data_IF_214189186359
#
_entry.id   IF_214189186359
#
_cell.length_a   1.000
_cell.length_b   1.000
_cell.length_c   1.000
_cell.angle_alpha   90.00
_cell.angle_beta   90.00
_cell.angle_gamma   90.00
#
_symmetry.space_group_name_H-M   'P 1'
#
loop_
_entity.id
_entity.type
_entity.pdbx_description
1 polymer ?
#
# COMPACT_ATOMS: atom_id res chain seq x y z
N UNK A 1 -35.12 72.07 -3.43
CA UNK A 1 -33.92 72.14 -3.56
C UNK A 1 -33.61 71.04 -2.70
N UNK A 2 -33.64 70.98 -1.66
CA UNK A 2 -33.66 69.51 -0.30
C UNK A 2 -33.43 68.41 -1.18
N UNK A 3 -34.66 67.57 -2.00
CA UNK A 3 -34.51 66.37 -2.35
C UNK A 3 -33.81 66.06 -3.75
N UNK A 4 -32.92 66.69 -4.10
CA UNK A 4 -31.56 66.41 -4.94
C UNK A 4 -30.22 66.37 -3.85
N UNK A 5 -30.07 66.60 -2.84
CA UNK A 5 -29.24 67.36 -1.84
C UNK A 5 -29.32 65.81 -1.35
N UNK A 6 -30.39 65.32 -0.41
CA UNK A 6 -30.24 64.69 0.05
C UNK A 6 -30.15 62.58 -0.43
N UNK A 7 -30.51 63.09 -2.23
CA UNK A 7 -29.98 61.69 -2.96
C UNK A 7 -29.10 61.72 -3.29
N UNK A 8 -27.76 62.96 -3.46
CA UNK A 8 -26.64 62.88 -3.59
C UNK A 8 -26.03 62.21 -2.35
N UNK A 9 -26.17 62.70 -1.40
CA UNK A 9 -26.01 61.92 -0.24
C UNK A 9 -25.76 60.83 0.04
N UNK A 10 -27.23 59.85 0.34
CA UNK A 10 -27.37 58.65 0.11
C UNK A 10 -26.82 57.74 -0.88
N UNK A 11 -26.45 58.32 -1.68
CA UNK A 11 -25.65 57.74 -3.19
C UNK A 11 -24.22 57.76 -2.81
N UNK A 12 -23.51 58.64 -2.37
CA UNK A 12 -22.26 58.77 -1.62
C UNK A 12 -22.04 57.86 0.03
N UNK A 13 -22.78 57.84 0.15
CA UNK A 13 -22.87 56.52 1.56
C UNK A 13 -23.11 55.04 1.25
N UNK A 14 -24.06 55.39 0.18
CA UNK A 14 -23.93 53.76 -0.52
C UNK A 14 -22.51 53.39 -1.19
N UNK A 15 -22.09 54.26 -1.87
CA UNK A 15 -20.67 54.24 -3.01
C UNK A 15 -19.83 54.11 -1.54
N UNK A 16 -19.67 54.73 -0.88
CA UNK A 16 -18.44 54.24 0.47
C UNK A 16 -18.46 52.83 0.87
N UNK A 17 -20.24 52.81 1.77
CA UNK A 17 -20.30 51.17 2.26
C UNK A 17 -19.47 50.35 1.27
N UNK A 18 -20.17 50.33 0.24
CA UNK A 18 -19.65 49.19 -1.15
C UNK A 18 -17.79 49.17 -1.12
N UNK A 19 -17.47 50.27 -1.24
CA UNK A 19 -15.80 50.24 -1.26
C UNK A 19 -15.66 49.47 -0.02
N UNK A 20 -15.76 50.13 1.08
CA UNK A 20 -15.46 49.62 2.79
C UNK A 20 -15.92 47.59 2.39
N UNK A 21 -16.87 47.56 1.42
CA UNK A 21 -17.05 45.40 1.89
C UNK A 21 -16.29 45.27 0.79
N UNK A 22 -16.13 45.90 -0.50
CA UNK A 22 -15.15 45.57 -1.34
C UNK A 22 -13.64 45.35 -0.58
N UNK A 23 -13.27 46.47 -0.39
CA UNK A 23 -12.10 46.31 0.84
C UNK A 23 -11.68 45.16 1.36
N UNK A 24 -12.92 44.77 2.76
CA UNK A 24 -12.98 43.83 3.25
C UNK A 24 -12.65 42.43 2.65
N UNK A 25 -13.63 42.24 1.37
CA UNK A 25 -13.58 41.03 0.62
C UNK A 25 -12.28 40.82 0.14
N UNK A 26 -11.62 41.97 -0.15
CA UNK A 26 -10.51 41.72 -0.49
C UNK A 26 -9.05 41.56 0.13
N UNK A 27 -9.15 42.22 1.15
CA UNK A 27 -8.22 41.66 2.34
C UNK A 27 -8.41 40.32 2.91
N UNK A 28 -9.73 39.61 3.33
CA UNK A 28 -10.08 38.63 3.63
C UNK A 28 -9.67 37.62 2.53
N UNK A 29 -9.97 37.81 1.01
CA UNK A 29 -9.24 37.18 -0.05
C UNK A 29 -7.56 36.48 0.43
N UNK A 30 -6.72 37.88 0.09
CA UNK A 30 -5.21 38.09 0.31
C UNK A 30 -5.10 37.55 1.39
N UNK A 31 -5.30 37.61 3.41
CA UNK A 31 -5.20 36.96 4.06
C UNK A 31 -5.94 35.42 3.81
N UNK A 32 -6.36 34.95 3.28
CA UNK A 32 -6.39 33.51 2.56
C UNK A 32 -5.67 32.86 1.46
N UNK A 33 -5.41 33.66 1.22
CA UNK A 33 -4.48 33.38 -0.22
C UNK A 33 -2.83 33.30 1.03
N UNK A 34 -2.21 34.11 1.74
CA UNK A 34 -1.25 34.07 2.25
C UNK A 34 -1.35 33.05 3.09
N UNK A 35 -2.13 32.70 4.00
CA UNK A 35 -2.52 31.44 4.51
C UNK A 35 -2.41 30.30 3.74
N UNK A 36 -2.84 29.49 2.75
CA UNK A 36 -2.53 28.98 1.78
C UNK A 36 -1.48 28.48 1.69
N UNK A 37 -0.60 29.84 0.77
CA UNK A 37 0.93 29.91 0.73
C UNK A 37 1.72 29.19 1.55
N UNK A 38 1.33 29.87 3.00
CA UNK A 38 2.18 28.99 4.44
C UNK A 38 2.45 27.48 4.83
N UNK A 39 0.98 27.64 4.19
CA UNK A 39 0.50 25.92 4.27
C UNK A 39 1.29 25.00 3.09
N UNK A 40 1.22 25.37 2.63
CA UNK A 40 2.21 24.83 0.92
C UNK A 40 3.25 25.17 1.28
N UNK A 41 4.50 26.61 1.64
CA UNK A 41 5.67 26.00 1.81
C UNK A 41 5.78 25.12 3.25
N UNK A 42 5.17 25.25 4.12
CA UNK A 42 5.66 24.07 5.61
C UNK A 42 5.47 22.78 4.97
N UNK A 43 4.37 22.39 4.31
CA UNK A 43 4.27 21.13 3.67
C UNK A 43 5.38 20.58 2.67
N UNK A 44 5.82 21.67 2.26
CA UNK A 44 7.27 21.43 1.24
C UNK A 44 8.29 20.98 2.38
N UNK A 45 8.87 21.91 2.96
CA UNK A 45 9.79 21.75 3.77
C UNK A 45 9.50 20.56 5.21
N UNK A 46 8.45 20.19 5.44
CA UNK A 46 8.21 18.55 5.73
C UNK A 46 8.14 17.59 4.95
N UNK A 47 7.90 17.69 3.52
CA UNK A 47 8.24 16.72 2.78
C UNK A 47 9.86 16.41 2.54
N UNK A 48 10.22 17.47 2.67
CA UNK A 48 11.54 17.92 2.15
C UNK A 48 12.57 17.50 3.17
N UNK A 49 12.10 17.52 4.60
CA UNK A 49 12.65 16.71 5.67
C UNK A 49 12.08 15.43 6.13
N UNK A 50 11.53 14.85 5.43
CA UNK A 50 10.88 13.24 5.08
C UNK A 50 12.13 12.76 4.22
N UNK A 51 11.92 13.40 3.01
CA UNK A 51 12.53 12.70 2.11
C UNK A 51 14.10 13.01 2.23
N UNK A 52 14.90 13.53 2.52
CA UNK A 52 16.07 13.57 3.25
C UNK A 52 16.61 12.74 4.19
N UNK A 53 15.40 12.06 5.04
CA UNK A 53 16.16 11.18 6.14
C UNK A 53 16.00 12.39 7.82
N UNK A 54 16.33 13.54 7.50
CA UNK A 54 16.04 14.44 8.72
C UNK A 54 15.00 14.05 9.57
N UNK A 55 13.83 14.10 9.12
CA UNK A 55 12.56 14.00 10.14
C UNK A 55 12.75 12.75 11.03
N UNK A 56 13.26 11.87 10.49
CA UNK A 56 13.56 10.28 11.39
C UNK A 56 14.99 10.68 12.20
N UNK A 57 15.96 10.82 11.34
CA UNK A 57 17.41 10.25 11.70
C UNK A 57 17.98 11.22 12.07
N UNK A 58 17.24 12.82 12.03
CA UNK A 58 18.51 13.83 12.00
C UNK A 58 19.24 14.17 13.38
N UNK A 59 18.47 14.11 14.63
CA UNK A 59 19.03 13.88 16.12
C UNK A 59 19.91 12.77 16.20
N UNK A 60 20.16 11.71 15.20
CA UNK A 60 21.31 10.80 15.39
C UNK A 60 22.44 10.56 14.52
N UNK A 61 23.19 11.67 14.64
CA UNK A 61 24.05 11.81 13.36
C UNK A 61 24.43 10.52 12.33
N UNK A 62 25.01 9.52 13.16
CA UNK A 62 25.74 8.13 12.53
C UNK A 62 24.44 7.91 11.65
N UNK A 63 23.35 7.54 12.06
CA UNK A 63 22.12 7.16 11.29
C UNK A 63 21.51 8.03 9.94
N UNK A 64 21.48 9.31 10.50
CA UNK A 64 21.55 10.42 9.57
C UNK A 64 22.53 10.08 8.36
N UNK A 65 23.54 9.84 8.33
CA UNK A 65 24.99 10.15 7.76
C UNK A 65 24.59 8.53 6.46
N UNK A 66 24.02 7.50 7.46
CA UNK A 66 24.00 6.35 6.73
C UNK A 66 22.33 6.86 5.90
N UNK A 67 21.27 7.33 6.01
CA UNK A 67 20.38 8.00 5.30
C UNK A 67 20.80 8.93 4.58
N UNK A 68 21.21 9.58 4.52
CA UNK A 68 21.79 10.30 3.08
C UNK A 68 22.43 9.54 2.33
N UNK A 69 22.95 8.16 2.83
CA UNK A 69 23.43 7.25 1.59
C UNK A 69 22.72 6.51 0.82
N UNK A 70 21.56 6.17 1.63
CA UNK A 70 20.23 5.70 1.24
C UNK A 70 19.35 6.74 0.52
N UNK A 71 19.48 7.97 0.66
CA UNK A 71 19.15 8.60 -0.21
C UNK A 71 19.31 9.01 -1.76
N UNK A 72 20.70 9.17 -1.77
CA UNK A 72 21.49 8.92 -3.16
C UNK A 72 21.61 7.77 -3.57
N UNK A 73 20.93 6.51 -3.20
CA UNK A 73 21.15 4.98 -3.74
C UNK A 73 22.49 5.02 -3.47
N UNK A 74 23.45 5.49 -2.84
CA UNK A 74 24.90 5.26 -2.64
C UNK A 74 25.22 4.00 -2.10
N UNK A 75 25.68 3.00 -2.72
CA UNK A 75 26.09 1.73 -1.30
C UNK A 75 27.44 1.59 -0.75
N UNK A 76 28.16 2.80 -1.39
CA UNK A 76 29.82 2.73 -1.07
C UNK A 76 29.54 4.01 0.47
N UNK A 77 28.89 4.80 0.42
CA UNK A 77 28.56 5.77 1.48
C UNK A 77 28.12 4.99 2.63
N UNK A 78 26.69 3.93 1.77
CA UNK A 78 25.75 3.35 3.14
C UNK A 78 26.95 2.77 3.69
N UNK A 79 28.06 1.97 3.32
CA UNK A 79 28.95 1.15 3.82
C UNK A 79 30.30 1.88 4.62
N UNK A 80 30.56 2.85 4.33
CA UNK A 80 31.75 3.72 4.70
C UNK A 80 30.33 4.34 5.84
N UNK A 81 29.44 4.61 6.40
CA UNK A 81 28.90 5.40 7.28
C UNK A 81 28.48 4.62 8.09
N UNK A 82 27.64 3.11 7.78
CA UNK A 82 27.46 2.17 8.86
C UNK A 82 28.44 1.49 10.07
N UNK A 83 29.71 1.97 9.55
CA UNK A 83 30.47 1.97 10.41
C UNK A 83 30.80 2.36 11.97
N UNK A 84 30.30 3.34 11.52
CA UNK A 84 29.39 4.08 12.89
C UNK A 84 28.71 3.84 13.67
N UNK A 85 27.72 3.52 13.14
CA UNK A 85 26.54 2.74 13.72
C UNK A 85 26.63 1.42 14.78
N UNK A 86 26.08 1.55 15.66
CA UNK A 86 26.53 0.38 16.97
C UNK A 86 25.18 -0.63 16.79
N UNK A 87 24.14 0.14 16.52
CA UNK A 87 22.89 -0.75 16.33
C UNK A 87 22.03 -0.08 14.64
N UNK A 88 22.24 -0.92 13.68
CA UNK A 88 21.43 -0.93 12.54
C UNK A 88 20.14 -0.83 12.24
N UNK A 89 19.65 -1.56 13.41
CA UNK A 89 18.07 -1.52 14.34
C UNK A 89 17.77 -0.51 15.10
N UNK A 90 18.25 0.34 15.40
CA UNK A 90 18.48 2.01 16.19
C UNK A 90 17.04 2.32 15.16
N UNK A 91 15.88 2.40 15.99
CA UNK A 91 14.87 3.43 15.15
C UNK A 91 15.09 4.84 15.30
N UNK A 92 14.65 5.55 13.81
CA UNK A 92 14.67 6.84 13.76
C UNK A 92 13.42 7.25 14.81
N UNK A 93 12.90 8.87 14.69
CA UNK A 93 11.99 9.55 15.84
C UNK A 93 10.56 8.83 15.52
N UNK A 94 9.86 8.22 14.78
CA UNK A 94 8.72 7.83 14.00
C UNK A 94 8.60 5.98 14.17
N UNK A 95 9.62 5.22 14.89
CA UNK A 95 10.11 4.31 15.20
C UNK A 95 10.59 3.26 14.00
N UNK A 96 10.41 4.00 12.52
CA UNK A 96 11.48 3.05 11.34
C UNK A 96 13.15 3.06 11.72
N UNK A 97 13.41 1.88 11.22
CA UNK A 97 14.70 1.59 11.20
C UNK A 97 15.33 2.20 9.36
N UNK A 98 16.70 2.32 9.56
CA UNK A 98 17.21 2.43 8.32
C UNK A 98 16.79 1.64 7.19
N UNK A 99 16.16 0.35 7.39
CA UNK A 99 15.79 -0.48 6.27
C UNK A 99 14.68 -0.53 6.08
N UNK A 100 13.40 0.39 6.82
CA UNK A 100 12.19 0.28 6.63
C UNK A 100 11.99 1.69 5.73
N UNK A 101 12.93 2.80 6.01
CA UNK A 101 13.53 4.29 5.62
C UNK A 101 13.74 4.21 3.77
N UNK A 102 14.63 3.28 3.74
CA UNK A 102 14.91 2.51 2.09
C UNK A 102 14.07 1.98 1.61
N UNK A 103 13.25 0.68 2.27
CA UNK A 103 12.04 0.27 1.46
C UNK A 103 11.03 1.13 1.30
N UNK A 104 10.75 2.15 1.84
CA UNK A 104 9.75 3.19 1.86
C UNK A 104 10.02 4.24 0.82
N UNK A 105 11.21 4.21 0.73
CA UNK A 105 11.97 5.55 -0.57
C UNK A 105 11.56 4.48 -1.70
N UNK A 106 11.87 3.14 -2.22
CA UNK A 106 12.05 2.64 -3.49
C UNK A 106 10.38 2.82 -3.76
N UNK A 107 9.30 3.20 -2.93
CA UNK A 107 8.06 3.88 -3.52
C UNK A 107 7.59 4.40 -4.57
N UNK A 108 8.72 5.57 -4.49
CA UNK A 108 8.59 6.78 -5.53
C UNK A 108 10.14 6.92 -5.94
N UNK A 109 10.79 6.15 -5.80
CA UNK A 109 12.56 5.66 -6.63
C UNK A 109 12.98 4.16 -6.93
N UNK A 110 12.18 3.97 -8.04
CA UNK A 110 12.69 2.51 -8.38
C UNK A 110 14.12 2.06 -8.10
N UNK A 111 15.08 3.02 -8.50
CA UNK A 111 16.34 2.97 -8.65
C UNK A 111 16.87 2.56 -7.13
N UNK A 112 16.03 2.87 -5.94
CA UNK A 112 16.66 2.55 -4.35
C UNK A 112 16.93 1.26 -4.18
N UNK A 113 16.79 -0.10 -5.23
CA UNK A 113 17.07 -1.16 -4.95
C UNK A 113 17.97 -1.56 -3.94
N UNK A 114 19.42 -0.65 -4.50
CA UNK A 114 20.60 -1.03 -4.11
C UNK A 114 21.10 -0.74 -2.62
N UNK A 115 20.43 0.18 -2.03
CA UNK A 115 20.11 0.36 -0.64
C UNK A 115 19.21 -0.60 -0.10
N UNK A 116 18.83 -0.87 -0.38
CA UNK A 116 17.82 -1.68 0.28
C UNK A 116 18.23 -3.41 0.16
N UNK A 117 19.67 -3.56 -1.00
CA UNK A 117 20.32 -4.78 -0.53
C UNK A 117 21.59 -4.75 0.34
N UNK A 118 22.26 -3.50 0.14
CA UNK A 118 23.39 -2.94 0.57
C UNK A 118 22.92 -3.14 2.73
N UNK A 119 22.22 -2.37 2.88
CA UNK A 119 21.70 -2.54 4.25
C UNK A 119 21.45 -4.22 5.10
N UNK A 120 20.33 -5.15 4.55
CA UNK A 120 21.16 -6.42 4.78
C UNK A 120 21.96 -6.83 4.88
N UNK A 121 23.02 -6.67 4.19
CA UNK A 121 24.62 -7.57 4.19
C UNK A 121 25.36 -6.43 5.16
N UNK A 122 24.80 -5.58 6.02
CA UNK A 122 25.57 -4.77 6.77
C UNK A 122 25.39 -5.12 8.12
N UNK A 123 24.36 -6.17 8.06
CA UNK A 123 23.62 -6.55 9.20
C UNK A 123 22.27 -6.33 9.83
N UNK A 124 21.39 -5.57 8.90
CA UNK A 124 20.26 -4.91 9.05
C UNK A 124 19.59 -5.98 9.06
N UNK A 125 18.36 -6.44 9.71
CA UNK A 125 17.56 -7.33 10.02
C UNK A 125 16.80 -7.51 9.29
N UNK A 126 16.32 -7.76 7.94
CA UNK A 126 14.28 -7.95 7.11
C UNK A 126 13.60 -8.09 8.05
N UNK A 127 13.51 -8.67 9.21
CA UNK A 127 12.32 -9.17 9.55
C UNK A 127 12.25 -8.52 11.07
N UNK A 128 13.28 -7.39 11.48
CA UNK A 128 13.13 -6.62 12.72
C UNK A 128 11.68 -5.89 12.91
N UNK A 129 11.42 -5.64 14.20
CA UNK A 129 9.57 -5.09 14.29
C UNK A 129 10.16 -4.52 15.90
N UNK A 130 9.42 -3.23 16.34
CA UNK A 130 10.17 -3.02 17.58
C UNK A 130 8.41 -2.81 18.19
N UNK A 131 7.35 -3.28 17.69
CA UNK A 131 6.13 -3.37 18.18
C UNK A 131 5.56 -1.90 17.76
N UNK A 132 6.13 -0.82 16.70
CA UNK A 132 5.71 0.50 16.29
C UNK A 132 5.45 0.06 14.77
N UNK A 133 3.95 0.85 14.56
CA UNK A 133 3.88 0.49 13.12
C UNK A 133 4.36 0.72 12.31
N UNK A 134 5.53 1.50 12.17
CA UNK A 134 6.53 2.08 11.45
C UNK A 134 7.86 1.25 10.90
N UNK A 135 7.79 0.40 11.82
CA UNK A 135 9.08 -0.68 11.89
C UNK A 135 8.56 -1.89 11.19
N UNK A 136 8.33 -2.72 10.34
CA UNK A 136 7.64 -3.74 9.07
C UNK A 136 8.15 -3.81 7.88
N UNK A 137 9.69 -3.53 7.92
CA UNK A 137 9.99 -3.73 6.56
C UNK A 137 9.86 -4.42 5.39
N UNK A 138 9.39 -6.15 6.02
CA UNK A 138 8.78 -6.37 5.05
C UNK A 138 7.74 -6.51 4.85
N UNK A 139 6.66 -5.88 5.70
CA UNK A 139 5.02 -5.53 5.00
C UNK A 139 5.00 -4.20 4.33
N UNK A 140 6.03 -3.26 4.04
CA UNK A 140 6.30 -2.48 3.53
C UNK A 140 7.01 -2.81 2.17
N UNK A 141 8.04 -3.79 1.93
CA UNK A 141 8.41 -4.57 0.69
C UNK A 141 7.75 -4.91 -0.23
N UNK A 142 6.12 -5.85 0.43
CA UNK A 142 5.42 -6.01 -0.43
C UNK A 142 4.26 -5.10 -1.46
N UNK A 143 4.46 -3.85 -0.82
CA UNK A 143 4.06 -2.53 -1.86
C UNK A 143 5.05 -2.18 -2.97
N UNK A 144 6.28 -2.18 -2.62
CA UNK A 144 7.51 -1.90 -3.63
C UNK A 144 7.65 -2.62 -4.98
N UNK A 145 8.53 -2.24 -5.67
CA UNK A 145 8.07 -2.96 -6.60
C UNK A 145 9.09 -4.55 -6.68
N UNK A 146 8.69 -5.41 -7.48
CA UNK A 146 9.33 -6.70 -7.58
C UNK A 146 10.88 -6.99 -7.37
N UNK A 147 11.75 -6.06 -7.94
CA UNK A 147 13.48 -6.08 -7.15
C UNK A 147 13.56 -5.86 -5.57
N UNK A 148 12.49 -5.20 -5.70
CA UNK A 148 12.77 -4.96 -4.06
C UNK A 148 12.32 -6.03 -2.79
N UNK A 149 10.92 -6.39 -3.12
CA UNK A 149 10.72 -7.30 -2.35
C UNK A 149 11.90 -8.66 -2.57
N UNK A 150 12.35 -8.84 -3.84
CA UNK A 150 13.19 -10.03 -4.10
C UNK A 150 14.22 -9.47 -3.13
N UNK A 151 15.05 -8.14 -3.29
CA UNK A 151 16.17 -8.45 -2.20
C UNK A 151 16.12 -8.61 -0.88
N UNK A 152 14.86 -8.33 -0.17
CA UNK A 152 14.11 -8.32 0.76
C UNK A 152 14.27 -10.02 1.19
N UNK A 153 13.63 -10.66 0.46
CA UNK A 153 13.44 -12.02 0.45
C UNK A 153 14.37 -12.52 0.78
N UNK A 154 15.50 -12.47 -0.54
CA UNK A 154 16.59 -13.01 -0.87
C UNK A 154 17.72 -12.97 0.93
N UNK A 155 17.60 -11.66 1.25
CA UNK A 155 18.37 -11.10 2.33
C UNK A 155 17.65 -12.23 3.58
N UNK A 156 16.55 -12.88 3.77
CA UNK A 156 16.09 -13.27 4.28
C UNK A 156 15.27 -13.31 5.25
N UNK A 157 14.25 -12.48 4.24
CA UNK A 157 13.13 -11.75 4.90
C UNK A 157 11.68 -13.15 4.66
N UNK A 158 11.14 -12.67 5.95
CA UNK A 158 9.83 -13.69 6.09
C UNK A 158 8.84 -13.72 5.37
N UNK A 159 8.80 -14.49 4.55
CA UNK A 159 7.32 -14.38 3.28
C UNK A 159 6.11 -14.74 4.29
N UNK A 160 6.42 -15.13 5.19
CA UNK A 160 5.04 -15.15 6.36
C UNK A 160 4.88 -14.00 7.27
N UNK A 161 5.75 -13.30 7.16
CA UNK A 161 5.55 -11.84 7.74
C UNK A 161 3.87 -11.25 7.49
N UNK A 162 3.60 -10.34 8.87
CA UNK A 162 2.68 -9.94 9.04
C UNK A 162 2.55 -8.52 9.10
N UNK A 163 1.26 -7.38 8.94
CA UNK A 163 1.29 -6.57 9.25
C UNK A 163 0.92 -6.02 11.00
N UNK A 164 1.31 -4.67 11.23
CA UNK A 164 0.29 -4.33 12.62
C UNK A 164 -1.12 -4.41 12.72
N UNK A 165 -1.77 -4.86 11.90
CA UNK A 165 -3.48 -5.48 12.11
C UNK A 165 -2.99 -6.91 11.70
N UNK A 166 -2.09 -7.84 11.88
CA UNK A 166 -2.14 -8.92 11.91
C UNK A 166 -1.88 -10.55 10.48
N UNK A 167 -2.25 -8.97 9.27
CA UNK A 167 -2.36 -9.68 7.74
C UNK A 167 -1.29 -9.96 7.28
N UNK A 168 -1.21 -10.97 6.62
CA UNK A 168 -0.07 -11.54 5.82
C UNK A 168 0.05 -10.46 5.03
N UNK A 169 1.72 -10.58 4.60
CA UNK A 169 1.71 -9.73 3.63
C UNK A 169 1.60 -10.26 2.12
N UNK A 170 0.84 -11.68 1.94
CA UNK A 170 1.00 -12.25 0.76
C UNK A 170 -0.93 -11.33 0.14
N UNK A 171 -1.95 -11.49 1.13
CA UNK A 171 -2.77 -10.80 1.09
C UNK A 171 -2.59 -9.52 0.76
N UNK A 172 -1.69 -8.58 1.13
CA UNK A 172 -1.55 -7.15 0.72
C UNK A 172 -0.87 -6.72 -0.20
N UNK A 173 -0.78 -7.65 -1.25
CA UNK A 173 0.07 -7.49 -2.08
C UNK A 173 -0.68 -6.92 -3.59
N UNK A 174 -1.90 -6.73 -3.36
CA UNK A 174 -3.18 -5.75 -4.01
C UNK A 174 -3.92 -4.55 -3.70
N UNK A 175 -2.82 -4.47 -2.36
CA UNK A 175 -4.20 -3.14 -1.38
C UNK A 175 -3.58 -1.84 -1.35
N UNK A 176 -2.51 -1.37 -2.31
CA UNK A 176 -1.92 -0.50 -2.68
C UNK A 176 -1.63 -0.27 -3.49
N UNK A 177 -2.14 0.68 -4.77
CA UNK A 177 -2.05 0.68 -6.29
C UNK A 177 -0.51 0.78 -6.70
N UNK A 178 0.42 1.30 -5.69
CA UNK A 178 1.51 1.67 -6.83
C UNK A 178 2.12 0.80 -7.58
N UNK A 179 2.07 -0.16 -7.71
CA UNK A 179 2.63 -1.31 -8.90
C UNK A 179 1.60 -2.27 -9.11
N UNK A 180 0.76 -2.21 -9.44
CA UNK A 180 -0.42 -3.14 -9.90
C UNK A 180 0.20 -3.72 -10.99
N UNK A 181 0.62 -3.23 -11.81
CA UNK A 181 1.05 -4.49 -13.25
C UNK A 181 2.25 -5.72 -12.16
N UNK A 182 2.45 -5.07 -11.05
CA UNK A 182 3.95 -6.31 -10.95
C UNK A 182 3.08 -7.32 -9.33
N UNK A 183 1.74 -6.81 -9.29
CA UNK A 183 1.31 -7.67 -8.45
C UNK A 183 1.19 -9.19 -8.60
N UNK A 184 1.77 -9.96 -9.60
CA UNK A 184 1.84 -11.46 -10.08
C UNK A 184 2.92 -11.96 -9.93
N UNK A 185 3.85 -11.07 -10.20
CA UNK A 185 5.32 -11.36 -9.87
C UNK A 185 5.87 -11.44 -8.62
N UNK A 186 5.10 -10.14 -7.61
CA UNK A 186 5.31 -10.45 -6.44
C UNK A 186 4.78 -11.44 -5.42
N UNK A 187 3.41 -11.79 -6.04
CA UNK A 187 2.50 -13.13 -5.64
C UNK A 187 3.68 -14.31 -5.72
N UNK A 188 4.33 -14.77 -6.98
CA UNK A 188 5.41 -15.73 -7.36
C UNK A 188 6.33 -15.67 -6.72
N UNK A 189 7.47 -14.42 -6.16
CA UNK A 189 8.15 -14.35 -5.22
C UNK A 189 7.85 -14.82 -3.78
N UNK A 190 6.56 -14.57 -3.53
CA UNK A 190 5.98 -14.92 -2.09
C UNK A 190 5.83 -16.28 -2.05
N UNK A 191 5.67 -16.99 -2.83
CA UNK A 191 5.04 -18.12 -3.39
C UNK A 191 6.40 -19.03 -3.54
N UNK A 192 7.77 -18.14 -3.81
CA UNK A 192 9.11 -19.30 -3.93
C UNK A 192 9.66 -19.07 -3.33
N UNK A 193 9.44 -18.24 -2.11
CA UNK A 193 10.14 -18.10 -0.79
C UNK A 193 9.16 -19.03 0.49
N UNK A 194 8.42 -19.61 0.12
CA UNK A 194 7.53 -20.42 1.24
C UNK A 194 6.85 -19.30 1.95
N UNK A 195 5.84 -18.44 0.76
CA UNK A 195 4.99 -18.04 1.57
C UNK A 195 3.64 -19.27 1.59
N UNK A 196 2.74 -18.85 3.28
CA UNK A 196 1.99 -19.83 3.17
C UNK A 196 0.69 -19.82 1.33
N UNK A 197 0.38 -20.59 1.13
CA UNK A 197 -0.85 -20.49 0.11
C UNK A 197 -2.01 -20.17 0.63
N UNK A 198 -2.34 -20.69 1.65
CA UNK A 198 -3.31 -20.92 2.57
C UNK A 198 -3.87 -19.78 3.61
N UNK A 199 -2.64 -18.74 3.83
CA UNK A 199 -2.90 -17.91 4.20
C UNK A 199 -4.09 -16.95 4.31
N UNK A 200 -5.08 -16.68 5.44
CA UNK A 200 -6.18 -16.14 5.80
C UNK A 200 -5.90 -14.48 5.94
N UNK A 201 -7.06 -13.86 5.59
CA UNK A 201 -7.34 -12.44 6.45
C UNK A 201 -7.87 -12.44 7.74
N UNK A 202 -7.48 -11.92 9.17
CA UNK A 202 -7.90 -12.02 10.09
C UNK A 202 -9.66 -12.14 10.23
N UNK A 203 -9.79 -12.69 11.24
CA UNK A 203 -11.07 -12.53 11.34
C UNK A 203 -12.23 -11.44 12.19
N UNK A 204 -11.50 -10.80 12.45
CA UNK A 204 -12.04 -9.21 13.48
C UNK A 204 -12.44 -8.05 12.91
N UNK A 205 -11.70 -7.79 11.47
CA UNK A 205 -12.11 -6.72 10.88
C UNK A 205 -12.42 -6.01 8.92
N UNK A 206 -13.18 -7.18 8.88
CA UNK A 206 -13.69 -7.05 7.15
C UNK A 206 -14.47 -7.98 6.71
N UNK A 207 -15.51 -7.86 5.81
CA UNK A 207 -16.58 -7.98 5.07
C UNK A 207 -15.68 -9.83 4.63
N UNK A 208 -14.35 -9.57 4.36
CA UNK A 208 -13.73 -10.79 4.03
C UNK A 208 -13.20 -11.24 5.16
N UNK A 209 -13.83 -11.38 6.63
CA UNK A 209 -13.34 -12.11 7.49
C UNK A 209 -12.71 -13.80 7.22
N UNK A 210 -11.55 -13.94 7.69
CA UNK A 210 -11.17 -15.42 7.21
C UNK A 210 -11.10 -15.84 5.92
N UNK A 211 -11.72 -15.40 5.30
CA UNK A 211 -10.93 -15.77 3.77
C UNK A 211 -10.12 -15.88 3.41
N UNK A 212 -9.46 -17.35 2.86
CA UNK A 212 -8.20 -17.61 2.85
C UNK A 212 -7.87 -17.33 1.25
N UNK A 213 -6.57 -16.77 1.01
CA UNK A 213 -6.15 -16.13 -0.14
C UNK A 213 -6.79 -16.56 -0.93
N UNK A 214 -6.81 -17.71 -1.79
CA UNK A 214 -7.41 -18.31 -2.71
C UNK A 214 -8.82 -17.59 -2.87
N UNK A 215 -9.63 -17.77 -2.02
CA UNK A 215 -10.94 -16.98 -1.94
C UNK A 215 -10.87 -15.81 -1.74
N UNK A 216 -10.39 -14.99 -1.16
CA UNK A 216 -10.01 -13.36 -1.03
C UNK A 216 -9.74 -13.24 -2.38
N UNK A 217 -8.66 -13.80 -3.36
CA UNK A 217 -8.67 -13.23 -4.62
C UNK A 217 -9.51 -13.78 -5.82
N UNK A 218 -10.54 -15.04 -5.82
CA UNK A 218 -11.26 -15.16 -6.58
C UNK A 218 -12.76 -13.88 -6.41
N UNK A 219 -13.19 -13.79 -5.15
CA UNK A 219 -13.71 -12.90 -4.86
C UNK A 219 -13.79 -11.37 -6.00
N UNK A 220 -12.45 -10.80 -5.66
CA UNK A 220 -12.05 -9.86 -6.49
C UNK A 220 -12.48 -10.04 -8.23
N UNK A 221 -12.58 -11.04 -8.74
CA UNK A 221 -12.48 -11.48 -10.26
C UNK A 221 -13.34 -10.79 -11.19
N UNK A 222 -14.88 -10.31 -10.63
CA UNK A 222 -15.49 -9.43 -11.07
C UNK A 222 -15.11 -7.72 -11.27
N UNK A 223 -14.29 -7.35 -10.83
CA UNK A 223 -13.61 -6.31 -10.75
C UNK A 223 -12.17 -5.92 -11.54
N UNK A 224 -11.37 -7.15 -11.27
CA UNK A 224 -10.12 -7.73 -11.48
C UNK A 224 -9.82 -8.71 -12.19
N UNK A 225 -10.38 -9.14 -13.81
CA UNK A 225 -10.24 -10.67 -14.45
C UNK A 225 -8.55 -11.29 -14.29
N UNK A 226 -7.52 -10.52 -14.06
CA UNK A 226 -6.46 -11.18 -13.77
C UNK A 226 -6.69 -11.67 -12.37
N UNK A 227 -7.35 -11.74 -11.30
CA UNK A 227 -7.67 -12.34 -10.36
C UNK A 227 -7.76 -13.83 -10.50
N UNK A 228 -8.84 -14.22 -11.51
CA UNK A 228 -8.89 -15.26 -11.70
C UNK A 228 -7.64 -16.12 -12.15
N UNK A 229 -6.93 -15.60 -13.02
CA UNK A 229 -5.48 -16.26 -13.45
C UNK A 229 -4.43 -16.36 -12.06
N UNK A 230 -4.42 -15.39 -10.84
CA UNK A 230 -3.54 -15.66 -10.05
C UNK A 230 -4.73 -16.79 -9.11
N UNK A 231 -5.94 -16.88 -9.21
CA UNK A 231 -6.47 -17.93 -8.37
C UNK A 231 -6.45 -19.49 -8.70
N UNK A 232 -6.39 -19.47 -10.10
CA UNK A 232 -5.63 -20.61 -10.47
C UNK A 232 -4.24 -21.33 -10.37
N UNK A 233 -3.34 -19.71 -10.06
CA UNK A 233 -1.75 -19.85 -9.65
C UNK A 233 -1.81 -20.55 -8.16
N UNK A 234 -2.81 -19.70 -7.52
CA UNK A 234 -2.44 -20.43 -6.04
C UNK A 234 -2.95 -22.04 -5.79
N UNK A 235 -4.24 -22.45 -7.04
CA UNK A 235 -4.57 -23.86 -6.86
C UNK A 235 -3.38 -24.68 -7.26
N UNK A 236 -2.64 -24.36 -8.48
CA UNK A 236 -1.38 -25.38 -9.00
C UNK A 236 -0.22 -24.83 -8.00
N UNK A 237 -0.63 -23.87 -6.93
CA UNK A 237 0.64 -24.11 -5.53
C UNK A 237 0.16 -25.00 -4.50
N UNK A 238 -0.79 -25.00 -4.39
CA UNK A 238 -1.96 -26.09 -3.77
C UNK A 238 -2.27 -25.59 -2.70
N UNK A 239 -3.47 -24.11 -2.97
CA UNK A 239 -4.44 -23.86 -2.13
C UNK A 239 -5.30 -24.99 -2.10
N UNK A 240 -5.90 -24.88 -0.49
CA UNK A 240 -7.00 -25.90 -0.29
C UNK A 240 -7.99 -25.59 -0.91
N UNK A 241 -9.40 -25.95 -1.94
CA UNK A 241 -10.45 -25.12 -2.67
C UNK A 241 -11.69 -25.00 -1.96
N UNK A 242 -11.25 -25.90 -0.22
CA UNK A 242 -12.19 -26.63 0.23
C UNK A 242 -12.50 -25.21 1.59
N UNK A 243 -11.32 -24.79 1.99
CA UNK A 243 -11.18 -23.50 2.87
C UNK A 243 -12.52 -22.79 2.86
N UNK A 244 -13.38 -22.04 4.12
CA UNK A 244 -14.23 -21.58 4.22
C UNK A 244 -13.88 -20.34 4.36
N UNK A 245 -14.49 -18.96 4.45
CA UNK A 245 -14.52 -17.59 5.38
C UNK A 245 -14.80 -17.88 6.46
N UNK A 246 -15.07 -16.86 7.25
CA UNK A 246 -15.84 -17.06 8.29
C UNK A 246 -17.42 -17.18 8.38
N UNK A 247 -17.70 -16.70 7.41
CA UNK A 247 -19.26 -16.38 6.81
C UNK A 247 -19.44 -17.92 5.85
N UNK A 248 -18.48 -19.28 5.88
CA UNK A 248 -18.80 -20.20 5.17
C UNK A 248 -18.63 -20.03 3.93
N UNK A 249 -18.19 -18.75 2.97
CA UNK A 249 -18.16 -19.24 1.82
C UNK A 249 -17.03 -19.50 1.49
N UNK A 250 -17.13 -20.59 0.63
CA UNK A 250 -15.86 -21.27 -0.14
C UNK A 250 -15.55 -20.81 -1.45
N UNK A 251 -14.07 -21.31 -2.55
CA UNK A 251 -13.87 -21.25 -3.46
C UNK A 251 -14.99 -21.11 -4.52
N UNK A 252 -15.20 -22.86 -4.46
CA UNK A 252 -16.42 -23.20 -5.66
C UNK A 252 -17.68 -22.35 -5.24
N UNK A 253 -18.11 -22.38 -4.42
CA UNK A 253 -19.63 -20.96 -4.22
C UNK A 253 -19.36 -19.85 -4.80
N UNK A 254 -17.94 -19.17 -4.30
CA UNK A 254 -17.34 -18.33 -5.01
C UNK A 254 -17.84 -18.12 -6.65
N UNK A 255 -16.95 -18.78 -7.26
CA UNK A 255 -17.15 -19.01 -8.47
C UNK A 255 -18.63 -19.24 -9.24
N UNK A 256 -19.81 -20.22 -8.32
CA UNK A 256 -21.10 -20.49 -9.31
C UNK A 256 -21.41 -18.95 -8.51
N UNK A 257 -21.63 -18.11 -7.94
CA UNK A 257 -22.19 -16.90 -7.73
C UNK A 257 -21.60 -15.77 -9.00
N UNK A 258 -20.51 -15.81 -9.19
CA UNK A 258 -19.94 -15.21 -10.38
C UNK A 258 -20.06 -15.91 -12.03
N UNK A 259 -20.82 -16.63 -11.96
CA UNK A 259 -21.01 -17.74 -13.06
C UNK A 259 -22.47 -17.34 -13.00
N UNK A 260 -23.44 -17.16 -11.96
CA UNK A 260 -24.39 -16.58 -12.46
C UNK A 260 -24.78 -14.77 -12.73
N UNK A 261 -23.98 -14.33 -11.97
CA UNK A 261 -23.42 -12.83 -12.51
C UNK A 261 -23.39 -12.22 -13.59
N UNK A 262 -22.69 -13.28 -14.44
CA UNK A 262 -22.40 -13.11 -15.57
C UNK A 262 -23.57 -13.85 -16.50
N UNK A 263 -24.40 -14.87 -16.00
CA UNK A 263 -25.63 -14.87 -17.05
C UNK A 263 -27.12 -14.01 -16.68
N UNK A 264 -26.54 -13.54 -15.53
CA UNK A 264 -27.85 -12.52 -15.38
C UNK A 264 -27.55 -11.42 -15.76
N UNK A 265 -26.16 -10.81 -15.75
CA UNK A 265 -25.72 -9.65 -16.64
C UNK A 265 -25.99 -9.68 -18.38
N UNK A 266 -25.80 -10.77 -18.17
CA UNK A 266 -25.99 -11.55 -20.19
C UNK A 266 -24.29 -10.93 -20.98
N UNK A 267 -23.53 -10.81 -19.93
CA UNK A 267 -21.56 -10.35 -20.03
C UNK A 267 -21.20 -11.89 -20.72
N UNK A 268 -20.31 -11.83 -21.10
CA UNK A 268 -19.59 -13.26 -21.39
C UNK A 268 -18.43 -12.91 -20.43
N UNK A 269 -18.08 -13.97 -19.95
CA UNK A 269 -17.22 -14.13 -19.08
C UNK A 269 -16.15 -14.09 -19.78
N UNK A 270 -14.80 -13.67 -18.78
CA UNK A 270 -13.31 -13.60 -19.34
C UNK A 270 -12.67 -14.72 -19.46
N UNK A 271 -11.63 -14.79 -20.56
CA UNK A 271 -11.06 -16.25 -20.58
C UNK A 271 -10.24 -16.56 -19.64
N UNK A 272 -9.97 -16.04 -18.42
CA UNK A 272 -9.48 -16.29 -17.53
C UNK A 272 -10.51 -17.02 -16.34
N UNK A 273 -11.33 -16.26 -16.38
CA UNK A 273 -12.76 -17.19 -15.61
C UNK A 273 -12.92 -18.70 -16.17
N UNK A 274 -13.17 -18.60 -17.49
CA UNK A 274 -13.16 -19.58 -18.30
C UNK A 274 -12.15 -20.98 -17.89
N UNK A 275 -11.08 -20.21 -18.16
CA UNK A 275 -10.15 -21.63 -17.53
C UNK A 275 -9.68 -21.41 -15.99
N UNK A 276 -10.20 -21.03 -15.07
CA UNK A 276 -10.26 -21.44 -14.05
C UNK A 276 -11.86 -22.60 -14.09
N UNK A 277 -12.70 -22.01 -14.68
CA UNK A 277 -14.33 -22.69 -14.43
C UNK A 277 -13.93 -24.11 -15.22
N UNK A 278 -13.03 -23.97 -16.09
CA UNK A 278 -12.52 -25.39 -16.59
C UNK A 278 -11.94 -26.42 -15.79
N UNK A 279 -10.72 -25.97 -15.00
CA UNK A 279 -10.05 -26.70 -14.12
C UNK A 279 -11.12 -27.00 -12.31
N UNK A 280 -11.70 -25.96 -11.89
CA UNK A 280 -12.56 -26.68 -11.08
C UNK A 280 -13.43 -27.55 -11.40
N UNK A 281 -14.29 -27.69 -12.57
CA UNK A 281 -14.92 -28.90 -13.37
C UNK A 281 -14.25 -30.33 -13.19
N UNK A 282 -13.19 -30.42 -14.05
CA UNK A 282 -12.09 -31.36 -14.22
C UNK A 282 -11.72 -31.94 -12.45
N UNK A 283 -11.56 -30.89 -11.60
CA UNK A 283 -11.36 -31.50 -9.97
C UNK A 283 -12.83 -31.56 -9.65
N UNK A 284 -13.73 -31.99 -9.81
CA UNK A 284 -15.24 -32.50 -9.66
C UNK A 284 -15.59 -31.41 -8.69
N UNK A 285 -15.17 -30.06 -7.88
CA UNK A 285 -15.11 -28.94 -7.25
C UNK A 285 -16.63 -28.85 -7.20
N UNK A 286 -17.04 -28.50 -8.63
CA UNK A 286 -18.16 -27.75 -9.27
C UNK A 286 -19.27 -28.83 -9.18
N UNK A 287 -19.69 -30.31 -9.29
CA UNK A 287 -20.19 -31.66 -9.11
C UNK A 287 -20.60 -31.25 -7.38
N UNK A 288 -19.36 -31.17 -6.80
CA UNK A 288 -19.94 -31.35 -5.29
C UNK A 288 -20.73 -30.36 -4.89
N UNK A 289 -20.64 -29.06 -4.90
CA UNK A 289 -21.42 -28.16 -4.71
C UNK A 289 -23.19 -28.33 -5.86
N UNK A 290 -22.95 -28.51 -6.47
CA UNK A 290 -24.47 -29.05 -7.08
C UNK A 290 -25.06 -30.49 -6.62
N UNK A 291 -24.38 -31.17 -5.85
CA UNK A 291 -25.08 -31.81 -5.15
C UNK A 291 -25.38 -31.78 -3.65
N UNK A 292 -24.17 -30.97 -2.93
CA UNK A 292 -24.88 -30.25 -1.88
C UNK A 292 -26.08 -29.54 -1.49
N UNK A 293 -26.30 -28.72 -2.92
CA UNK A 293 -27.50 -28.23 -2.54
C UNK A 293 -29.05 -28.61 -3.50
N UNK A 294 -28.78 -30.01 -3.44
CA UNK A 294 -30.18 -30.63 -3.73
C UNK A 294 -30.65 -31.20 -2.52
#
# INVERSE_FOLDING_TARGET
MKARTVLKWAIGVIALLAAVALAGAVWLFVAFYLDMEKGEQHRRQLQAELDSGRWDFGDQPALFAVAQGIVRNDPETIRTAAKDVSDLQAPGRDGATLLDFAVRRSWQHLEAVDAVKTLPSLGADPNYTNGNRNSFAMANAVHASAPVLRAMLDAGGNANARDEFGRPIILMNWYLGYYTNEARSRLELLLDHGANVNSAMPTDRSDSAGYPLLLYRTAMGLDDRLAYADALLLLERGADPNRAGADGMTFGNMLMAHRAHFQQTLKRPPTEFATLWDWAEKCGIVQQILTRNL
#
